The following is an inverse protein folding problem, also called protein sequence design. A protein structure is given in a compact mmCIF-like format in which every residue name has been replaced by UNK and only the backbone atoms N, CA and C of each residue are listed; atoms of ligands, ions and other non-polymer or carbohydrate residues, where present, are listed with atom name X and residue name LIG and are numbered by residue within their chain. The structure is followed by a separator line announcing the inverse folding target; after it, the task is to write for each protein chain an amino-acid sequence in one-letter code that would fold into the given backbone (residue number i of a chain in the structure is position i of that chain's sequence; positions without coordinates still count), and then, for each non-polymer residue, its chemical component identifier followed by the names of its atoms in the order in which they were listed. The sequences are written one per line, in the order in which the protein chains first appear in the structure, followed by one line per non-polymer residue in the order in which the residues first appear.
data_IF_905904022474
#
_entry.id   IF_905904022474
#
_cell.length_a   1.000
_cell.length_b   1.000
_cell.length_c   1.000
_cell.angle_alpha   90.00
_cell.angle_beta   90.00
_cell.angle_gamma   90.00
#
_symmetry.space_group_name_H-M   'P 1'
#
loop_
_entity.id
_entity.type
_entity.pdbx_description
1 polymer ?
#
# COMPACT_ATOMS: atom_id res chain seq x y z
N UNK A 1 6.46 -20.93 -27.55
CA UNK A 1 5.98 -20.34 -26.18
C UNK A 1 4.33 -20.32 -26.50
N UNK A 2 3.33 -21.21 -26.63
CA UNK A 2 2.10 -21.10 -26.51
C UNK A 2 1.25 -20.52 -25.44
N UNK A 3 0.49 -19.80 -25.54
CA UNK A 3 -0.21 -19.10 -24.32
C UNK A 3 -0.70 -19.38 -24.27
N UNK A 4 -1.70 -20.08 -23.53
CA UNK A 4 -3.02 -20.63 -22.80
C UNK A 4 -3.75 -19.90 -22.34
N UNK A 5 -4.99 -19.11 -23.00
CA UNK A 5 -5.74 -18.40 -22.99
C UNK A 5 -6.86 -19.18 -21.85
N UNK A 6 -7.46 -18.44 -21.01
CA UNK A 6 -8.29 -18.54 -20.15
C UNK A 6 -9.58 -17.85 -20.44
N UNK A 7 -10.65 -18.99 -19.98
CA UNK A 7 -12.25 -18.65 -20.46
C UNK A 7 -13.03 -18.59 -19.21
N UNK A 8 -13.87 -17.64 -19.37
CA UNK A 8 -14.78 -17.76 -18.21
C UNK A 8 -15.61 -18.50 -17.77
N UNK A 9 -15.47 -19.77 -18.62
CA UNK A 9 -15.55 -20.84 -17.46
C UNK A 9 -14.36 -21.43 -16.40
N UNK A 10 -13.05 -21.56 -16.93
CA UNK A 10 -11.82 -21.45 -16.34
C UNK A 10 -12.18 -20.36 -15.00
N UNK A 11 -12.44 -19.18 -15.56
CA UNK A 11 -12.41 -18.27 -14.10
C UNK A 11 -13.78 -18.22 -12.94
N UNK A 12 -14.65 -18.99 -13.31
CA UNK A 12 -15.57 -19.70 -12.90
C UNK A 12 -15.83 -20.29 -12.03
N UNK A 13 -14.59 -21.90 -12.36
CA UNK A 13 -14.75 -22.93 -11.82
C UNK A 13 -13.39 -22.26 -11.01
N UNK A 14 -12.40 -21.19 -10.98
CA UNK A 14 -11.63 -20.98 -9.51
C UNK A 14 -12.19 -20.27 -9.13
N UNK A 15 -13.68 -19.70 -8.92
CA UNK A 15 -14.67 -19.02 -8.34
C UNK A 15 -15.14 -19.89 -7.60
N UNK A 16 -14.96 -21.07 -7.61
CA UNK A 16 -15.72 -22.26 -6.11
C UNK A 16 -15.52 -22.29 -5.85
N UNK A 17 -13.82 -21.82 -5.33
CA UNK A 17 -13.24 -22.03 -3.88
C UNK A 17 -13.31 -20.95 -3.40
N UNK A 18 -14.10 -19.21 -3.98
CA UNK A 18 -14.51 -18.48 -2.84
C UNK A 18 -15.91 -18.77 -2.51
N UNK A 19 -16.65 -19.43 -3.44
CA UNK A 19 -18.37 -19.65 -2.68
C UNK A 19 -18.18 -20.75 -1.95
N UNK A 20 -17.22 -21.85 -1.98
CA UNK A 20 -17.05 -22.75 -0.68
C UNK A 20 -16.41 -22.27 0.79
N UNK A 21 -15.91 -20.54 0.28
CA UNK A 21 -15.22 -20.08 1.79
C UNK A 21 -16.76 -19.20 2.18
N UNK A 22 -17.63 -18.56 1.16
CA UNK A 22 -18.68 -18.29 1.60
C UNK A 22 -20.04 -19.13 2.53
N UNK A 23 -19.95 -20.22 1.91
CA UNK A 23 -20.72 -21.65 2.40
C UNK A 23 -19.82 -21.43 3.85
N UNK A 24 -19.04 -22.01 3.92
CA UNK A 24 -18.60 -21.79 5.38
C UNK A 24 -19.20 -20.88 6.28
N UNK A 25 -18.25 -19.50 6.00
CA UNK A 25 -18.90 -18.20 6.31
C UNK A 25 -20.59 -18.15 7.20
N UNK A 26 -21.11 -19.00 6.09
CA UNK A 26 -22.39 -18.74 6.86
C UNK A 26 -22.77 -20.24 7.93
N UNK A 27 -22.09 -21.18 7.73
CA UNK A 27 -21.96 -22.34 8.46
C UNK A 27 -21.42 -21.83 9.63
N UNK A 28 -20.52 -21.38 9.85
CA UNK A 28 -19.79 -20.98 10.92
C UNK A 28 -20.26 -19.25 12.06
N UNK A 29 -21.60 -18.62 11.00
CA UNK A 29 -21.94 -17.17 11.43
C UNK A 29 -21.05 -16.21 11.62
N UNK A 30 -20.15 -16.24 10.37
CA UNK A 30 -18.96 -15.21 10.56
C UNK A 30 -19.31 -13.94 9.64
N UNK A 31 -20.45 -14.06 9.21
CA UNK A 31 -20.75 -12.92 8.57
C UNK A 31 -20.13 -12.09 7.32
N UNK A 32 -19.49 -13.19 6.70
CA UNK A 32 -18.64 -12.55 5.78
C UNK A 32 -18.83 -12.69 4.67
N UNK A 33 -19.92 -13.35 4.06
CA UNK A 33 -20.70 -13.85 2.87
C UNK A 33 -21.11 -12.64 1.98
N UNK A 34 -21.41 -11.99 2.58
CA UNK A 34 -21.45 -10.80 1.69
C UNK A 34 -20.67 -9.59 1.17
N UNK A 35 -19.61 -9.61 2.19
CA UNK A 35 -18.27 -9.10 2.39
C UNK A 35 -17.47 -9.67 1.35
N UNK A 36 -17.46 -10.93 1.38
CA UNK A 36 -16.87 -11.85 0.00
C UNK A 36 -17.61 -11.14 -1.73
N UNK A 37 -19.00 -11.56 -1.55
CA UNK A 37 -19.14 -11.69 -2.89
C UNK A 37 -19.08 -9.96 -3.56
N UNK A 38 -19.69 -9.31 -2.87
CA UNK A 38 -19.61 -7.53 -3.23
C UNK A 38 -17.96 -7.30 -2.91
N UNK A 39 -17.08 -7.92 -2.61
CA UNK A 39 -15.14 -7.92 -2.72
C UNK A 39 -15.03 -8.27 -3.90
N UNK A 40 -15.13 -9.49 -4.43
CA UNK A 40 -14.73 -10.53 -5.42
C UNK A 40 -15.91 -9.44 -6.44
N UNK A 41 -16.76 -9.52 -6.72
CA UNK A 41 -17.98 -8.46 -8.23
C UNK A 41 -16.97 -7.48 -7.96
N UNK A 42 -16.48 -6.56 -6.93
CA UNK A 42 -16.09 -5.38 -7.35
C UNK A 42 -14.46 -5.57 -8.16
N UNK A 43 -14.10 -6.33 -7.62
CA UNK A 43 -12.58 -6.64 -8.30
C UNK A 43 -12.56 -7.31 -9.38
N UNK A 44 -13.50 -7.91 -9.87
CA UNK A 44 -14.03 -8.29 -11.32
C UNK A 44 -14.44 -6.94 -12.15
N UNK A 45 -14.92 -6.84 -11.71
CA UNK A 45 -15.38 -5.68 -12.50
C UNK A 45 -14.67 -4.36 -12.48
N UNK A 46 -13.87 -4.19 -11.49
CA UNK A 46 -12.22 -3.06 -11.36
C UNK A 46 -11.43 -3.35 -12.61
N UNK A 47 -10.59 -4.74 -12.28
CA UNK A 47 -9.49 -5.68 -13.08
C UNK A 47 -10.34 -5.24 -14.53
N UNK A 48 -11.75 -5.63 -14.79
CA UNK A 48 -11.88 -5.25 -16.25
C UNK A 48 -11.70 -4.32 -17.09
N UNK A 49 -12.06 -2.80 -16.17
CA UNK A 49 -12.51 -1.87 -16.74
C UNK A 49 -10.63 -1.57 -16.75
N UNK A 50 -10.02 -1.45 -15.72
CA UNK A 50 -8.51 -1.15 -15.71
C UNK A 50 -8.42 -1.59 -16.86
N UNK A 51 -8.23 -2.81 -16.96
CA UNK A 51 -7.37 -3.27 -18.57
C UNK A 51 -8.33 -2.66 -19.58
N UNK A 52 -9.04 -2.62 -19.59
CA UNK A 52 -9.85 -2.02 -20.68
C UNK A 52 -9.35 -0.26 -20.63
N UNK A 53 -8.80 0.71 -19.86
CA UNK A 53 -8.54 1.73 -19.75
C UNK A 53 -6.72 1.59 -20.15
N UNK A 54 -6.29 0.51 -19.43
CA UNK A 54 -4.82 0.47 -19.88
C UNK A 54 -4.20 0.11 -21.46
N UNK A 55 -5.44 -0.69 -21.93
CA UNK A 55 -5.25 -0.84 -23.43
C UNK A 55 -5.68 0.38 -24.16
N UNK A 56 -6.47 1.50 -23.99
CA UNK A 56 -6.36 2.52 -24.32
C UNK A 56 -5.18 3.57 -24.32
N UNK A 57 -5.04 3.74 -22.86
CA UNK A 57 -3.96 4.65 -22.46
C UNK A 57 -2.39 3.96 -23.12
N UNK A 58 -2.00 2.70 -23.32
CA UNK A 58 -0.68 2.21 -23.78
C UNK A 58 -0.82 2.61 -25.54
N UNK A 59 -2.19 2.84 -25.98
CA UNK A 59 -1.81 3.05 -27.06
C UNK A 59 -2.20 4.55 -27.70
N UNK A 60 -2.03 5.63 -26.79
CA UNK A 60 -1.86 6.98 -26.96
C UNK A 60 -0.48 7.22 -26.71
N UNK A 61 0.13 6.86 -26.22
CA UNK A 61 1.38 7.02 -25.79
C UNK A 61 1.84 8.33 -25.31
N UNK A 62 1.45 9.00 -24.61
CA UNK A 62 0.96 10.38 -24.07
C UNK A 62 1.28 10.58 -22.84
N UNK A 63 2.51 11.46 -22.52
CA UNK A 63 2.50 11.76 -21.33
C UNK A 63 1.68 12.38 -19.91
N UNK A 64 0.54 13.16 -20.80
CA UNK A 64 -0.76 13.82 -20.57
C UNK A 64 -1.20 12.59 -19.48
N UNK A 65 -2.00 11.77 -20.22
CA UNK A 65 -2.70 11.15 -19.82
C UNK A 65 -2.21 9.82 -19.34
N UNK A 66 -0.88 9.20 -18.90
CA UNK A 66 -0.02 8.78 -18.28
C UNK A 66 -0.19 9.55 -16.60
N UNK A 67 -0.18 10.28 -16.66
CA UNK A 67 0.19 11.21 -15.23
C UNK A 67 -1.35 11.54 -15.23
N UNK A 68 -2.46 11.65 -15.86
CA UNK A 68 -3.56 11.89 -15.43
C UNK A 68 -4.76 10.29 -15.01
N UNK A 69 -4.15 9.35 -15.55
CA UNK A 69 -4.46 7.66 -15.05
C UNK A 69 -3.65 7.48 -13.59
N UNK A 70 -1.89 7.62 -13.41
CA UNK A 70 -1.41 7.79 -11.94
C UNK A 70 -2.14 8.53 -11.15
N UNK A 71 -2.46 10.11 -11.24
CA UNK A 71 -3.58 10.62 -10.63
C UNK A 71 -4.79 10.06 -9.81
N UNK A 72 -5.25 9.53 -11.21
CA UNK A 72 -6.50 8.67 -10.58
C UNK A 72 -6.77 7.92 -10.20
N UNK A 73 -5.16 7.21 -10.61
CA UNK A 73 -4.71 5.67 -9.34
C UNK A 73 -4.54 6.06 -8.08
N UNK A 74 -4.15 7.41 -7.87
CA UNK A 74 -3.72 8.07 -6.22
C UNK A 74 -4.94 7.74 -5.65
N UNK A 75 -5.82 8.55 -6.45
CA UNK A 75 -7.11 9.14 -5.43
C UNK A 75 -7.93 8.12 -4.76
N UNK A 76 -7.91 6.71 -6.23
CA UNK A 76 -8.90 5.79 -5.89
C UNK A 76 -7.92 4.85 -4.85
N UNK A 77 -6.71 4.70 -4.34
CA UNK A 77 -5.91 3.86 -3.30
C UNK A 77 -5.88 4.76 -2.09
N UNK A 78 -5.91 6.01 -2.32
CA UNK A 78 -6.10 6.80 -0.56
C UNK A 78 -7.61 7.02 -0.68
N UNK A 79 -8.98 6.77 -1.41
CA UNK A 79 -9.94 6.83 -1.10
C UNK A 79 -10.29 5.82 -0.11
N UNK A 80 -9.79 4.47 -0.87
CA UNK A 80 -10.31 2.86 -0.59
C UNK A 80 -9.12 2.73 1.04
N UNK A 81 -7.98 3.55 0.99
CA UNK A 81 -7.61 3.22 2.45
C UNK A 81 -8.57 3.98 3.55
N UNK A 82 -8.48 5.49 3.29
CA UNK A 82 -9.08 5.98 3.59
C UNK A 82 -10.76 5.15 4.63
N UNK A 83 -11.71 5.05 3.49
CA UNK A 83 -12.97 4.12 3.40
C UNK A 83 -12.41 3.09 4.83
N UNK A 84 -11.30 2.60 4.96
CA UNK A 84 -11.42 1.24 6.05
C UNK A 84 -11.15 1.80 6.81
N UNK A 85 -9.89 2.99 7.11
CA UNK A 85 -9.52 3.42 8.57
C UNK A 85 -10.18 3.14 9.76
N UNK A 86 -10.69 2.25 10.26
CA UNK A 86 -11.61 2.02 12.19
C UNK A 86 -11.61 3.59 13.05
N UNK A 87 -10.37 4.26 12.93
CA UNK A 87 -10.66 5.36 13.47
C UNK A 87 -10.16 6.86 12.54
N UNK A 88 -11.15 7.46 12.16
CA UNK A 88 -11.12 8.75 11.23
C UNK A 88 -10.10 9.93 12.50
N UNK A 89 -8.90 10.14 11.87
CA UNK A 89 -8.25 11.59 12.44
C UNK A 89 -8.43 12.58 11.65
N UNK A 90 -9.18 13.49 12.20
CA UNK A 90 -10.05 14.35 11.35
C UNK A 90 -9.08 15.46 10.89
N UNK A 91 -8.57 16.06 9.78
CA UNK A 91 -7.30 17.20 9.51
C UNK A 91 -6.44 16.90 8.08
N UNK A 92 -6.53 17.95 7.81
CA UNK A 92 -5.74 18.26 6.59
C UNK A 92 -4.50 17.72 6.66
N UNK A 93 -3.52 17.41 7.77
CA UNK A 93 -2.32 17.05 8.55
C UNK A 93 -2.53 15.37 8.35
N UNK A 94 -3.73 14.83 8.37
CA UNK A 94 -3.37 13.28 8.45
C UNK A 94 -3.99 13.09 7.23
N UNK A 95 -4.81 13.70 5.98
CA UNK A 95 -5.00 13.16 4.74
C UNK A 95 -3.30 13.55 4.36
N UNK A 96 -2.94 14.45 4.49
CA UNK A 96 -1.19 14.79 4.15
C UNK A 96 -0.06 13.30 4.54
N UNK A 97 -0.48 13.13 5.67
CA UNK A 97 0.74 12.03 6.10
C UNK A 97 -0.21 10.47 5.91
N UNK A 98 -1.40 10.44 5.62
CA UNK A 98 -1.70 9.23 5.65
C UNK A 98 -2.15 8.73 3.34
N UNK A 99 -2.11 9.73 2.86
CA UNK A 99 -2.13 10.20 1.81
C UNK A 99 -0.91 10.30 0.97
N UNK A 100 -0.64 11.64 0.98
CA UNK A 100 0.66 12.74 0.95
C UNK A 100 1.99 11.78 0.56
N UNK A 101 2.33 11.31 2.30
CA UNK A 101 3.49 10.83 2.20
C UNK A 101 3.76 9.63 1.31
N UNK A 102 2.84 8.47 1.54
CA UNK A 102 2.98 7.40 0.34
C UNK A 102 2.61 8.00 -1.37
N UNK A 103 2.00 8.92 -1.41
CA UNK A 103 2.16 9.05 -2.66
C UNK A 103 3.55 10.05 -3.33
N UNK A 104 4.21 10.62 -2.69
CA UNK A 104 5.62 11.33 -2.87
C UNK A 104 6.23 10.48 -2.87
N UNK A 105 6.45 9.40 -1.87
CA UNK A 105 7.56 8.52 -1.72
C UNK A 105 7.70 7.33 -2.75
N UNK A 106 6.16 6.98 -2.95
CA UNK A 106 6.08 6.49 -4.28
C UNK A 106 6.25 6.63 -5.96
N UNK A 107 5.99 8.05 -5.92
CA UNK A 107 6.36 8.92 -6.69
C UNK A 107 7.66 9.10 -7.42
N UNK A 108 8.24 9.26 -6.46
CA UNK A 108 9.95 9.30 -6.40
C UNK A 108 10.54 8.38 -6.85
N UNK A 109 10.28 7.07 -6.24
CA UNK A 109 10.56 5.91 -6.18
C UNK A 109 10.54 5.09 -8.02
N UNK A 110 9.30 5.50 -8.28
CA UNK A 110 8.85 5.03 -9.73
C UNK A 110 9.86 6.04 -10.20
N UNK A 111 9.59 7.19 -10.43
CA UNK A 111 10.66 7.95 -11.42
C UNK A 111 11.85 7.84 -11.29
N UNK A 112 12.51 7.40 -10.57
CA UNK A 112 13.70 6.85 -10.11
C UNK A 112 13.99 5.25 -10.77
N UNK A 113 12.97 4.74 -10.58
CA UNK A 113 13.13 3.46 -11.54
C UNK A 113 13.04 3.83 -13.03
N UNK A 114 12.03 4.44 -13.47
CA UNK A 114 12.02 4.57 -14.81
C UNK A 114 13.06 5.38 -15.44
N UNK A 115 13.35 6.84 -14.61
CA UNK A 115 14.58 7.28 -15.29
C UNK A 115 15.82 6.84 -15.30
N UNK A 116 15.86 6.32 -13.81
CA UNK A 116 17.90 6.18 -13.67
C UNK A 116 17.68 4.27 -13.96
N UNK A 117 16.76 3.65 -13.68
CA UNK A 117 17.47 2.41 -13.38
C UNK A 117 17.05 1.18 -14.74
N UNK A 118 15.79 1.54 -15.25
CA UNK A 118 14.78 0.64 -16.15
C UNK A 118 15.66 1.63 -17.64
N UNK A 119 15.37 3.03 -17.54
CA UNK A 119 15.29 3.63 -18.70
C UNK A 119 14.64 3.64 -19.77
N UNK A 120 13.10 3.25 -19.53
CA UNK A 120 12.55 3.08 -21.67
C UNK A 120 12.49 4.08 -21.97
N UNK A 121 12.66 3.86 -23.61
CA UNK A 121 12.42 4.78 -24.53
C UNK A 121 10.57 4.74 -25.10
N UNK A 122 9.84 6.04 -24.74
CA UNK A 122 10.05 7.06 -23.48
C UNK A 122 9.75 6.66 -22.30
N UNK A 123 10.78 7.49 -21.40
CA UNK A 123 10.82 7.49 -19.77
C UNK A 123 9.76 7.33 -19.39
N UNK A 124 8.20 7.99 -19.90
CA UNK A 124 7.15 8.06 -18.95
C UNK A 124 6.35 6.81 -20.12
N UNK A 125 6.61 5.74 -20.32
CA UNK A 125 6.32 4.28 -21.33
C UNK A 125 5.81 4.01 -19.99
N UNK A 126 3.55 4.17 -20.37
CA UNK A 126 2.67 3.42 -19.55
C UNK A 126 2.66 2.66 -18.53
N UNK A 127 3.37 1.11 -19.77
CA UNK A 127 3.34 0.07 -19.42
C UNK A 127 4.59 -0.35 -18.42
N UNK A 128 5.45 0.80 -17.95
CA UNK A 128 6.20 0.53 -17.14
C UNK A 128 5.87 1.09 -15.80
N UNK A 129 5.64 2.64 -16.19
CA UNK A 129 5.19 3.55 -15.21
C UNK A 129 3.98 3.46 -13.68
N UNK A 130 2.38 2.72 -15.09
CA UNK A 130 1.61 2.55 -13.80
C UNK A 130 1.57 1.24 -13.25
N UNK A 131 2.36 0.34 -13.49
CA UNK A 131 2.26 -0.85 -12.87
C UNK A 131 2.90 -0.79 -11.93
N UNK A 132 4.50 -0.40 -12.11
CA UNK A 132 5.59 0.13 -10.64
C UNK A 132 4.77 1.29 -9.47
N UNK A 133 4.59 2.37 -10.36
CA UNK A 133 3.61 3.61 -9.64
C UNK A 133 2.44 2.42 -8.91
N UNK A 134 1.81 1.86 -8.88
CA UNK A 134 0.45 1.25 -8.45
C UNK A 134 1.19 0.36 -7.22
N UNK A 135 2.09 -0.25 -7.64
CA UNK A 135 2.95 -1.20 -6.76
C UNK A 135 3.43 -0.41 -5.45
N UNK A 136 4.05 0.99 -5.65
CA UNK A 136 5.09 1.53 -4.79
C UNK A 136 3.65 1.88 -3.83
N UNK A 137 3.21 2.63 -4.49
CA UNK A 137 2.24 3.40 -3.71
C UNK A 137 1.11 2.82 -2.90
N UNK A 138 0.83 1.57 -3.57
CA UNK A 138 -0.38 0.33 -2.66
C UNK A 138 0.53 -0.45 -1.40
N UNK A 139 2.20 -0.40 -1.61
CA UNK A 139 2.77 -1.02 -0.50
C UNK A 139 3.28 0.03 0.62
N UNK A 140 3.55 1.52 0.27
CA UNK A 140 3.24 2.48 0.55
C UNK A 140 2.17 2.82 1.72
N UNK A 141 1.18 2.62 1.05
CA UNK A 141 -0.13 3.37 1.99
C UNK A 141 -0.57 1.95 3.01
N UNK A 142 0.06 0.91 2.46
CA UNK A 142 -0.37 0.14 3.31
C UNK A 142 0.57 0.32 4.80
N UNK A 143 1.71 0.13 4.49
CA UNK A 143 2.51 0.42 5.94
C UNK A 143 2.09 1.90 6.22
N UNK A 144 2.10 2.88 5.95
CA UNK A 144 1.62 4.21 6.37
C UNK A 144 0.55 4.13 7.01
N UNK A 145 -0.46 3.26 6.83
CA UNK A 145 -1.77 2.97 7.52
C UNK A 145 -1.61 2.03 8.68
N UNK A 146 -0.72 1.10 8.85
CA UNK A 146 -0.34 0.27 9.48
C UNK A 146 0.36 1.28 10.82
N UNK A 147 1.80 2.06 10.39
CA UNK A 147 1.88 3.01 11.06
C UNK A 147 1.04 4.12 11.92
N UNK A 148 0.08 4.51 11.14
CA UNK A 148 -0.85 5.52 11.85
C UNK A 148 -1.26 4.95 13.04
N UNK A 149 -1.93 3.61 12.62
CA UNK A 149 -3.28 2.88 13.44
C UNK A 149 -2.40 2.62 14.57
N UNK A 150 -0.88 2.02 14.52
CA UNK A 150 0.01 1.88 15.94
C UNK A 150 0.17 2.63 16.80
N UNK A 151 0.74 4.05 15.87
CA UNK A 151 0.89 5.52 16.60
C UNK A 151 -0.19 5.59 17.39
N UNK A 152 -1.89 5.57 16.76
CA UNK A 152 -2.78 6.27 17.49
C UNK A 152 -3.13 5.60 18.36
N UNK A 153 -3.29 3.82 18.17
CA UNK A 153 -3.82 2.82 19.49
C UNK A 153 -2.46 2.95 20.52
N UNK A 154 -1.20 3.04 20.15
CA UNK A 154 -0.37 3.22 21.20
C UNK A 154 -0.12 4.31 22.14
N UNK A 155 -0.38 5.57 21.38
CA UNK A 155 -1.02 6.85 21.81
C UNK A 155 -2.08 7.10 23.54
N UNK A 156 -3.02 6.37 22.72
CA UNK A 156 -3.99 6.27 23.80
C UNK A 156 -3.77 4.88 24.96
N UNK A 157 -3.26 3.93 24.69
CA UNK A 157 -3.09 2.75 25.41
C UNK A 157 -1.78 3.51 26.29
N UNK A 158 -0.38 4.05 26.13
CA UNK A 158 -0.39 4.18 26.87
C UNK A 158 0.03 6.17 27.42
N UNK A 159 -1.37 6.62 27.25
CA UNK A 159 -1.27 7.80 27.55
C UNK A 159 -0.79 8.59 28.54
N UNK A 160 -0.91 7.80 29.56
CA UNK A 160 -0.82 8.00 31.45
C UNK A 160 0.89 7.96 31.67
N UNK A 161 1.76 7.06 30.69
CA UNK A 161 3.50 6.87 30.59
C UNK A 161 3.84 7.96 30.26
N UNK A 162 3.51 8.46 28.61
CA UNK A 162 3.58 9.47 27.69
C UNK A 162 3.27 10.85 28.67
N UNK A 163 2.50 11.09 29.58
CA UNK A 163 1.95 12.11 29.90
C UNK A 163 3.03 12.29 31.19
N UNK A 164 2.71 10.99 31.85
CA UNK A 164 3.78 11.52 32.92
C UNK A 164 5.76 11.43 32.56
N UNK A 165 6.26 10.97 31.38
CA UNK A 165 7.39 11.49 31.03
C UNK A 165 7.34 12.99 30.28
N UNK A 166 6.50 13.63 29.90
CA UNK A 166 6.38 15.16 29.66
C UNK A 166 6.27 15.60 30.76
N UNK A 167 5.62 15.61 32.06
CA UNK A 167 5.71 16.04 33.25
C UNK A 167 6.65 16.49 33.68
N UNK A 168 8.03 15.15 33.70
CA UNK A 168 8.81 15.10 33.55
C UNK A 168 10.09 15.77 33.11
N UNK A 169 9.79 16.73 31.84
CA UNK A 169 10.43 17.33 31.12
C UNK A 169 10.75 16.66 29.79
N UNK A 170 10.45 15.28 29.65
CA UNK A 170 11.04 14.73 28.29
C UNK A 170 10.12 15.39 27.02
N UNK A 171 11.09 15.80 25.80
CA UNK A 171 10.40 16.39 25.07
C UNK A 171 9.31 15.29 24.31
N UNK A 172 8.55 15.61 23.36
CA UNK A 172 7.41 14.90 22.14
C UNK A 172 8.27 13.72 21.56
N UNK A 173 9.45 13.76 21.29
CA UNK A 173 9.83 12.59 20.30
C UNK A 173 10.39 11.75 21.70
N UNK A 174 10.87 11.99 23.12
CA UNK A 174 11.29 11.10 23.92
C UNK A 174 10.32 10.26 24.53
N UNK A 175 9.53 11.29 24.49
CA UNK A 175 8.14 10.60 25.35
C UNK A 175 7.38 9.69 24.87
N UNK A 176 7.10 9.76 23.21
CA UNK A 176 6.41 8.52 22.16
C UNK A 176 7.65 7.73 21.81
N UNK A 177 8.84 7.79 21.94
CA UNK A 177 10.16 6.80 21.39
C UNK A 177 9.40 5.13 21.37
N UNK A 178 8.93 4.94 22.61
CA UNK A 178 8.57 3.38 22.44
C UNK A 178 7.72 2.96 21.76
N UNK A 179 6.12 4.24 21.46
CA UNK A 179 5.82 3.93 20.83
C UNK A 179 5.87 3.98 19.50
N UNK A 180 7.02 4.98 19.02
CA UNK A 180 6.96 5.13 17.89
C UNK A 180 8.14 4.20 16.91
N UNK A 181 8.77 3.80 18.19
CA UNK A 181 9.73 2.33 17.30
C UNK A 181 8.85 1.05 17.07
N UNK A 182 7.62 1.21 18.61
CA UNK A 182 7.08 0.04 17.99
C UNK A 182 5.78 -0.04 16.42
N UNK A 183 5.52 0.89 16.13
CA UNK A 183 4.32 1.45 15.06
C UNK A 183 5.58 1.59 13.73
N UNK A 184 6.77 2.02 13.94
CA UNK A 184 7.75 2.17 12.46
C UNK A 184 8.05 0.67 12.30
N UNK A 185 8.04 -0.74 13.07
CA UNK A 185 8.65 -1.75 13.14
C UNK A 185 7.24 -2.34 12.65
N UNK A 186 5.78 -2.12 13.15
CA UNK A 186 4.73 -2.57 12.56
C UNK A 186 4.42 -2.24 11.08
N UNK A 187 4.83 -1.20 10.43
CA UNK A 187 4.44 -0.75 9.35
C UNK A 187 5.63 -1.03 8.57
N UNK A 188 6.99 -1.39 8.53
CA UNK A 188 7.37 -2.20 7.90
C UNK A 188 7.54 -3.78 7.79
N UNK A 189 7.45 -4.18 8.76
CA UNK A 189 6.95 -6.12 8.87
C UNK A 189 6.69 -6.51 7.31
N UNK A 190 5.16 -5.72 6.95
CA UNK A 190 4.91 -6.41 5.89
C UNK A 190 5.76 -6.34 4.86
N UNK A 191 6.45 -5.61 4.19
CA UNK A 191 7.99 -5.87 3.21
C UNK A 191 9.03 -6.43 3.73
N UNK A 192 9.50 -6.32 5.03
CA UNK A 192 10.39 -7.31 5.30
C UNK A 192 10.17 -8.83 5.40
N UNK A 193 8.74 -9.04 5.67
CA UNK A 193 8.58 -10.33 5.46
C UNK A 193 7.71 -10.86 4.36
N UNK A 194 7.81 -10.03 3.31
CA UNK A 194 7.85 -10.18 1.60
C UNK A 194 9.29 -10.42 0.91
N UNK A 195 10.30 -9.65 1.44
CA UNK A 195 11.30 -9.85 1.26
C UNK A 195 12.38 -11.02 1.52
N UNK A 196 11.90 -11.93 2.83
CA UNK A 196 12.46 -12.77 3.38
C UNK A 196 11.53 -14.23 2.92
N UNK A 197 10.45 -14.34 2.49
CA UNK A 197 9.59 -15.09 1.84
C UNK A 197 10.09 -15.32 0.01
N UNK A 198 10.15 -14.16 0.03
CA UNK A 198 9.87 -13.86 -2.20
C UNK A 198 10.88 -15.35 -2.17
N UNK A 199 11.08 -15.90 -3.39
CA UNK A 199 11.76 -16.67 -3.94
C UNK A 199 12.53 -18.00 -3.50
N UNK A 200 11.78 -18.27 -2.28
CA UNK A 200 11.84 -19.66 -1.76
C UNK A 200 10.31 -20.15 -1.10
N UNK A 201 9.29 -19.72 -0.38
CA UNK A 201 7.75 -19.74 -0.59
C UNK A 201 6.81 -19.43 -1.74
N UNK A 202 7.32 -17.69 -1.86
CA UNK A 202 6.75 -17.66 -2.74
C UNK A 202 7.50 -16.79 -4.00
N UNK A 203 6.83 -17.16 -5.40
CA UNK A 203 7.29 -16.44 -6.69
C UNK A 203 6.26 -15.00 -6.62
N UNK A 204 6.75 -14.73 -7.20
CA UNK A 204 6.17 -13.00 -7.07
C UNK A 204 4.97 -12.79 -8.22
N UNK A 205 3.95 -12.22 -8.48
CA UNK A 205 3.28 -12.75 -10.06
C UNK A 205 3.50 -11.87 -11.10
N UNK A 206 4.46 -11.17 -10.99
CA UNK A 206 5.13 -9.81 -11.84
C UNK A 206 6.35 -11.05 -12.28
N UNK A 207 7.07 -11.64 -11.81
CA UNK A 207 8.30 -12.78 -11.65
C UNK A 207 7.50 -13.81 -11.95
N UNK A 208 6.44 -14.46 -12.06
CA UNK A 208 5.61 -15.87 -12.38
C UNK A 208 5.13 -15.24 -13.92
N UNK A 209 4.42 -13.87 -14.10
CA UNK A 209 3.90 -13.69 -15.38
C UNK A 209 5.10 -13.30 -16.35
N UNK A 210 6.36 -13.51 -16.39
CA UNK A 210 7.42 -12.79 -17.18
C UNK A 210 7.96 -14.30 -17.25
N UNK A 211 7.76 -15.54 -16.44
CA UNK A 211 8.36 -16.79 -16.86
C UNK A 211 7.47 -17.35 -18.04
N UNK A 212 6.21 -17.36 -17.52
CA UNK A 212 4.93 -17.57 -18.00
C UNK A 212 5.04 -17.17 -19.52
N UNK A 213 5.43 -16.02 -19.82
CA UNK A 213 5.67 -14.97 -20.85
C UNK A 213 6.88 -15.25 -21.91
N UNK A 214 7.71 -16.12 -20.85
CA UNK A 214 8.85 -16.87 -21.78
C UNK A 214 10.21 -16.46 -21.57
N UNK A 215 10.35 -15.41 -21.15
CA UNK A 215 11.43 -14.26 -19.93
C UNK A 215 12.42 -15.78 -19.63
N UNK A 216 13.12 -15.54 -19.42
CA UNK A 216 14.43 -16.09 -18.68
C UNK A 216 14.15 -15.96 -17.37
N UNK A 217 14.17 -16.85 -16.71
CA UNK A 217 14.14 -16.97 -15.18
C UNK A 217 15.11 -16.27 -14.39
N UNK A 218 16.34 -16.42 -14.62
CA UNK A 218 17.19 -14.89 -13.95
C UNK A 218 17.16 -13.90 -14.60
N UNK A 219 16.70 -13.27 -15.61
CA UNK A 219 16.32 -12.40 -16.15
C UNK A 219 15.14 -11.53 -14.98
N UNK A 220 13.77 -12.20 -15.36
CA UNK A 220 12.35 -12.18 -14.04
C UNK A 220 12.89 -11.78 -12.71
N UNK A 221 14.23 -12.74 -12.32
CA UNK A 221 14.45 -12.86 -10.41
C UNK A 221 14.89 -10.98 -10.37
N UNK A 222 16.05 -10.93 -11.29
CA UNK A 222 16.58 -9.16 -11.48
C UNK A 222 15.91 -8.58 -11.47
N UNK A 223 14.75 -8.12 -12.13
CA UNK A 223 13.50 -7.59 -12.04
C UNK A 223 13.13 -7.27 -10.48
N UNK A 224 12.75 -8.67 -10.20
CA UNK A 224 11.98 -8.87 -9.06
C UNK A 224 12.50 -7.99 -7.83
N UNK A 225 14.08 -8.78 -7.49
CA UNK A 225 14.90 -8.07 -6.55
C UNK A 225 14.78 -6.54 -6.92
N UNK A 226 15.04 -5.87 -7.86
CA UNK A 226 15.30 -4.44 -8.21
C UNK A 226 13.75 -3.96 -7.75
N UNK A 227 12.23 -4.54 -7.68
CA UNK A 227 11.50 -4.06 -7.54
C UNK A 227 11.01 -4.09 -6.14
N UNK A 228 11.65 -5.18 -5.48
CA UNK A 228 11.48 -5.04 -3.46
C UNK A 228 12.19 -4.43 -3.32
N UNK A 229 13.13 -3.91 -3.52
CA UNK A 229 14.40 -2.95 -3.23
C UNK A 229 13.92 -1.57 -3.45
N UNK A 230 12.59 -0.90 -4.53
CA UNK A 230 12.33 -0.05 -4.51
C UNK A 230 10.74 0.32 -3.29
N UNK A 231 10.20 -0.75 -3.49
CA UNK A 231 9.09 -0.73 -2.67
C UNK A 231 9.65 -0.90 -1.40
N UNK A 232 10.53 -1.40 -0.67
CA UNK A 232 10.95 -1.24 0.21
C UNK A 232 11.70 -0.13 0.80
N UNK A 233 12.44 0.70 -0.14
CA UNK A 233 12.72 1.93 0.01
C UNK A 233 11.83 2.76 0.17
N UNK A 234 10.56 3.14 -1.10
CA UNK A 234 9.65 4.14 -0.71
C UNK A 234 8.36 3.57 -0.08
N UNK A 235 8.55 2.11 0.80
CA UNK A 235 7.51 2.10 1.62
C UNK A 235 8.37 2.58 3.30
N UNK A 236 9.87 2.39 2.67
CA UNK A 236 10.09 2.78 4.28
C UNK A 236 10.44 4.31 4.48
N UNK A 237 10.53 5.22 3.89
CA UNK A 237 10.30 6.90 3.83
C UNK A 237 9.27 6.89 3.65
N UNK A 238 8.24 6.37 3.33
CA UNK A 238 6.71 6.76 3.61
C UNK A 238 6.14 6.51 4.94
N UNK A 239 6.57 5.38 5.47
CA UNK A 239 6.29 5.16 7.11
C UNK A 239 6.92 5.81 8.32
N UNK A 240 7.98 6.12 7.79
CA UNK A 240 9.24 7.04 9.05
C UNK A 240 8.70 8.63 8.44
N UNK A 241 8.23 8.95 7.37
CA UNK A 241 7.51 10.28 7.73
C UNK A 241 6.13 10.35 8.18
N UNK A 242 5.55 9.17 8.20
CA UNK A 242 3.73 9.17 8.68
C UNK A 242 4.10 9.05 9.93
N UNK A 243 5.10 8.26 10.62
CA UNK A 243 5.62 7.58 12.06
C UNK A 243 6.11 9.30 12.83
N UNK A 244 6.87 10.05 12.10
CA UNK A 244 7.22 11.21 12.56
C UNK A 244 6.07 12.47 12.66
N UNK A 245 5.55 12.47 11.65
CA UNK A 245 4.76 13.19 11.51
C UNK A 245 3.16 13.20 12.30
N UNK A 246 3.25 11.78 12.62
CA UNK A 246 1.87 11.63 13.51
C UNK A 246 2.79 12.11 15.13
N UNK A 247 3.65 12.05 15.09
CA UNK A 247 4.38 12.56 17.20
C UNK A 247 3.74 14.40 17.10
N UNK A 248 4.02 14.38 15.66
CA UNK A 248 3.61 16.35 15.23
C UNK A 248 2.11 16.48 15.76
N UNK A 249 1.44 15.51 14.94
CA UNK A 249 -0.24 15.41 15.12
C UNK A 249 -0.64 15.10 16.45
N UNK A 250 -0.17 14.23 17.14
CA UNK A 250 -1.08 13.92 19.01
C UNK A 250 -0.01 14.84 19.63
N UNK A 251 0.90 15.65 19.21
CA UNK A 251 1.45 16.72 19.98
C UNK A 251 1.16 17.71 20.01
N UNK A 252 1.29 19.21 20.82
CA UNK A 252 1.10 20.31 20.37
C UNK A 252 2.53 21.41 20.43
N UNK A 253 2.56 21.85 20.06
CA UNK A 253 3.89 23.14 19.78
C UNK A 253 4.77 23.22 21.22
N UNK A 254 4.06 22.95 22.23
CA UNK A 254 4.40 22.62 23.69
C UNK A 254 4.54 21.49 24.54
N UNK A 255 4.60 20.47 23.50
CA UNK A 255 4.48 19.09 23.46
C UNK A 255 3.72 18.26 24.31
N UNK A 256 2.79 18.56 24.59
CA UNK A 256 1.41 17.87 25.46
C UNK A 256 0.58 17.53 24.21
N UNK A 257 0.24 16.43 24.86
CA UNK A 257 -0.45 14.79 23.99
C UNK A 257 -1.68 15.60 23.75
N UNK A 258 -2.11 16.05 22.61
CA UNK A 258 -3.24 15.90 21.95
C UNK A 258 -4.14 14.87 21.42
N UNK A 259 -4.85 14.14 22.18
CA UNK A 259 -5.81 13.11 21.61
C UNK A 259 -7.16 13.42 21.35
N UNK A 260 -7.69 15.08 21.76
CA UNK A 260 -8.55 15.33 21.54
C UNK A 260 -8.96 15.30 20.08
N UNK A 261 -7.28 15.19 18.88
CA UNK A 261 -7.99 15.45 17.96
C UNK A 261 -8.15 14.04 17.11
N UNK A 262 -8.72 13.03 17.84
CA UNK A 262 -8.43 11.97 17.33
C UNK A 262 -10.40 11.61 17.55
N UNK A 263 -11.09 11.55 16.59
CA UNK A 263 -12.31 11.14 16.39
C UNK A 263 -12.57 9.26 16.42
N UNK A 264 -13.67 9.04 17.29
CA UNK A 264 -14.05 7.39 17.99
C UNK A 264 -14.95 7.60 16.20
N UNK A 265 -15.40 6.53 16.19
CA UNK A 265 -16.04 5.87 14.94
C UNK A 265 -17.37 5.91 15.47
#
# INVERSE_FOLDING_TARGET
MTYLPLDLFDLSLAALLLIANGVISIWFRLGLERTLAISSLRMVVQLALVALALKVIFGLDNPLWTALFALFMTAAAAYEVFSRQERRVAGSLTLALGAGAPFLAGLIATMFAAVVVIGPDPWYAPRYVLPIFGMMLGNALAGTSLVLNAMTTGAETERAAIEARIALGATRFEALDTVLRRALTTGLMPILTAMATTGIVALPGMMTGQILAGVEPVEAAKYQVMILFLVAGSTGLAVVAAGLGSVLLLTDERHRLRLDRLTPK
#
